data_IF_835185694589
#
_entry.id   IF_835185694589
#
_cell.length_a   1.000
_cell.length_b   1.000
_cell.length_c   1.000
_cell.angle_alpha   90.00
_cell.angle_beta   90.00
_cell.angle_gamma   90.00
#
_symmetry.space_group_name_H-M   'P 1'
#
loop_
_entity.id
_entity.type
_entity.pdbx_description
1 polymer ?
#
# COMPACT_ATOMS: atom_id res chain seq x y z
N UNK A 1 -37.27 -3.44 12.86
CA UNK A 1 -36.87 -2.93 12.79
C UNK A 1 -36.22 -2.91 12.59
N UNK A 2 -36.08 -2.58 12.10
CA UNK A 2 -35.70 -1.96 11.58
C UNK A 2 -34.76 -2.06 11.86
N UNK A 3 -34.86 -1.88 12.14
CA UNK A 3 -34.30 -1.29 11.59
C UNK A 3 -33.26 -1.44 12.21
N UNK A 4 -33.17 -1.60 12.09
CA UNK A 4 -32.61 -1.84 12.03
C UNK A 4 -31.75 -1.62 11.54
N UNK A 5 -32.15 -2.36 11.34
CA UNK A 5 -31.15 -2.09 10.12
C UNK A 5 -30.96 -1.38 9.86
N UNK A 6 -30.96 -0.33 9.75
CA UNK A 6 -30.01 0.34 9.57
C UNK A 6 -28.91 0.22 10.40
N UNK A 7 -28.90 -0.17 11.24
CA UNK A 7 -28.09 -0.05 12.03
C UNK A 7 -26.71 -0.90 11.55
N UNK A 8 -27.33 -2.23 10.28
CA UNK A 8 -26.43 -2.77 9.73
C UNK A 8 -26.28 -2.04 8.96
N UNK A 9 -26.59 -1.05 8.58
CA UNK A 9 -26.17 -0.25 7.65
C UNK A 9 -25.22 1.06 8.09
N UNK A 10 -24.63 1.02 9.77
CA UNK A 10 -23.85 1.62 10.44
C UNK A 10 -22.64 0.64 9.81
N UNK A 11 -21.61 1.30 9.38
CA UNK A 11 -20.47 0.91 8.87
C UNK A 11 -19.29 0.62 9.77
N UNK A 12 -19.19 -0.42 10.18
CA UNK A 12 -17.67 -0.16 11.47
C UNK A 12 -16.24 -0.46 10.55
N UNK A 13 -15.56 0.41 11.18
CA UNK A 13 -14.43 -0.27 10.42
C UNK A 13 -13.68 -1.57 10.98
N UNK A 14 -12.86 -2.38 10.04
CA UNK A 14 -12.56 -3.57 10.59
C UNK A 14 -11.00 -3.45 10.49
N UNK A 15 -10.43 -3.89 11.48
CA UNK A 15 -8.56 -4.30 11.33
C UNK A 15 -8.23 -5.13 10.81
N UNK A 16 -7.22 -5.54 9.93
CA UNK A 16 -6.35 -6.31 9.78
C UNK A 16 -4.99 -5.75 8.92
N UNK A 17 -4.71 -7.14 8.01
CA UNK A 17 -3.54 -6.97 7.42
C UNK A 17 -3.97 -6.98 5.81
N UNK A 18 -3.12 -6.19 5.21
CA UNK A 18 -3.31 -6.00 3.64
C UNK A 18 -2.27 -6.65 2.85
N UNK A 19 -2.37 -7.18 1.83
CA UNK A 19 -1.37 -8.08 1.05
C UNK A 19 -2.10 -7.53 -0.10
N UNK A 20 -0.59 -7.06 -0.88
CA UNK A 20 -0.81 -6.91 -2.32
C UNK A 20 -0.33 -7.65 -2.91
N UNK A 21 -1.40 -7.92 -4.43
CA UNK A 21 -1.50 -9.30 -5.53
C UNK A 21 -0.41 -8.08 -6.63
N UNK A 22 0.01 -9.10 -7.36
CA UNK A 22 0.20 -8.97 -8.82
C UNK A 22 -0.90 -8.34 -9.47
N UNK A 23 -2.19 -8.24 -9.35
CA UNK A 23 -2.69 -7.48 -10.34
C UNK A 23 -3.23 -5.83 -9.40
N UNK A 24 -2.40 -5.36 -9.05
CA UNK A 24 -2.26 -4.18 -8.35
C UNK A 24 -3.51 -3.87 -6.80
N UNK A 25 -4.31 -4.96 -6.49
CA UNK A 25 -5.03 -4.86 -6.04
C UNK A 25 -4.66 -5.48 -4.41
N UNK A 26 -5.38 -5.28 -2.97
CA UNK A 26 -4.98 -5.66 -2.26
C UNK A 26 -5.85 -6.70 -1.72
N UNK A 27 -6.02 -7.77 -1.20
CA UNK A 27 -6.53 -8.89 -0.61
C UNK A 27 -6.42 -8.27 1.24
N UNK A 28 -7.56 -7.61 1.86
CA UNK A 28 -7.54 -7.59 3.15
C UNK A 28 -7.83 -8.61 4.15
N UNK A 29 -7.44 -9.36 4.90
CA UNK A 29 -7.10 -10.20 5.87
C UNK A 29 -7.73 -9.58 7.30
N UNK A 30 -9.00 -9.57 7.58
CA UNK A 30 -9.55 -9.17 9.19
C UNK A 30 -8.74 -9.90 10.10
N UNK A 31 -8.62 -9.46 11.40
CA UNK A 31 -8.26 -10.00 12.51
C UNK A 31 -9.05 -10.86 12.87
N UNK A 32 -10.76 -10.26 13.01
CA UNK A 32 -11.94 -11.14 13.57
C UNK A 32 -11.77 -12.45 12.06
N UNK A 33 -11.67 -13.60 12.31
CA UNK A 33 -11.58 -14.78 11.42
C UNK A 33 -12.93 -14.92 11.23
N UNK A 34 -13.77 -14.60 11.61
CA UNK A 34 -15.68 -14.61 11.12
C UNK A 34 -15.89 -13.63 10.29
N UNK A 35 -15.00 -12.93 9.79
CA UNK A 35 -15.34 -11.90 9.02
C UNK A 35 -14.62 -11.97 7.68
N UNK A 36 -14.93 -12.43 6.83
CA UNK A 36 -14.51 -12.81 5.40
C UNK A 36 -13.24 -11.93 4.54
N UNK A 37 -12.83 -12.51 3.76
CA UNK A 37 -11.77 -11.18 3.18
C UNK A 37 -12.11 -10.48 2.28
N UNK A 38 -11.98 -9.62 1.73
CA UNK A 38 -12.33 -8.34 1.27
C UNK A 38 -11.04 -7.91 0.35
N UNK A 39 -11.50 -8.01 -0.96
CA UNK A 39 -10.66 -7.51 -2.51
C UNK A 39 -10.57 -5.92 -2.32
N UNK A 40 -9.64 -5.44 -2.16
CA UNK A 40 -9.52 -4.24 -2.30
C UNK A 40 -9.12 -3.41 -3.57
N UNK A 41 -9.78 -2.63 -4.22
CA UNK A 41 -9.17 -2.26 -5.18
C UNK A 41 -8.16 -1.20 -5.14
N UNK A 42 -6.92 -1.34 -6.31
CA UNK A 42 -6.12 -0.34 -6.45
C UNK A 42 -6.43 1.04 -5.85
N UNK A 43 -7.95 1.54 -6.58
CA UNK A 43 -7.84 3.23 -5.86
C UNK A 43 -8.18 3.65 -4.25
N UNK A 44 -8.60 2.11 -3.54
CA UNK A 44 -8.88 2.01 -2.65
C UNK A 44 -7.71 1.66 -1.17
N UNK A 45 -6.51 1.74 -1.84
CA UNK A 45 -5.08 1.23 -1.03
C UNK A 45 -4.75 2.07 -0.06
N UNK A 46 -5.10 3.45 -0.44
CA UNK A 46 -4.56 4.37 0.52
C UNK A 46 -3.20 4.76 0.82
N UNK A 47 -2.11 4.40 -0.26
CA UNK A 47 -0.71 4.57 0.16
C UNK A 47 -0.22 3.31 1.20
N UNK A 48 -1.47 2.07 1.26
CA UNK A 48 -0.90 1.17 2.25
C UNK A 48 0.01 0.10 1.69
N UNK A 49 0.71 -0.52 2.33
CA UNK A 49 1.75 -1.47 1.10
C UNK A 49 1.90 -2.69 2.01
N UNK A 50 2.61 -4.20 0.76
CA UNK A 50 2.42 -5.13 1.75
C UNK A 50 2.36 -5.57 2.72
N UNK A 51 1.60 -6.30 3.24
CA UNK A 51 1.53 -7.08 4.80
C UNK A 51 1.26 -5.71 5.55
N UNK A 52 1.25 -4.46 5.19
CA UNK A 52 0.85 -3.28 6.29
C UNK A 52 -0.42 -3.70 7.27
N UNK A 53 -0.38 -3.21 8.74
CA UNK A 53 -2.09 -3.07 9.55
C UNK A 53 -2.42 -2.06 8.89
N UNK A 54 -3.97 -1.90 8.67
CA UNK A 54 -4.38 -1.23 8.52
C UNK A 54 -6.20 -1.47 9.28
N UNK A 55 -6.92 -0.19 9.18
CA UNK A 55 -7.89 -0.46 9.42
C UNK A 55 -8.77 -0.02 8.06
N UNK A 56 -10.10 -0.73 7.61
CA UNK A 56 -10.78 -1.05 6.32
C UNK A 56 -11.91 -0.52 6.76
N UNK A 57 -12.83 0.68 5.82
CA UNK A 57 -14.09 0.48 6.28
C UNK A 57 -15.18 -0.12 4.50
N UNK A 58 -15.59 -1.12 5.31
CA UNK A 58 -16.34 -2.48 3.96
C UNK A 58 -17.28 -1.58 3.68
N UNK A 59 -17.71 -1.61 2.44
CA UNK A 59 -19.07 -1.40 1.69
C UNK A 59 -19.60 -2.10 1.16
N UNK A 60 -20.58 -2.32 0.89
CA UNK A 60 -21.59 -3.15 -0.36
C UNK A 60 -21.60 -2.65 -1.44
N UNK A 61 -21.09 -3.04 -2.74
CA UNK A 61 -21.43 -3.06 -3.99
C UNK A 61 -22.63 -3.67 -4.40
N UNK A 62 -23.84 -2.75 -4.49
CA UNK A 62 -24.86 -3.99 -5.49
C UNK A 62 -25.02 -3.90 -6.65
N UNK A 63 -23.71 -3.25 -7.41
CA UNK A 63 -23.90 -3.25 -8.84
C UNK A 63 -23.09 -4.69 -8.91
N UNK A 64 -21.59 -5.02 -8.02
CA UNK A 64 -21.30 -6.40 -8.34
C UNK A 64 -21.67 -6.98 -7.08
N UNK A 65 -22.82 -7.27 -6.02
CA UNK A 65 -23.51 -7.80 -5.06
C UNK A 65 -22.20 -8.68 -4.47
N UNK A 66 -21.83 -7.87 -3.91
CA UNK A 66 -20.07 -8.39 -3.39
C UNK A 66 -19.87 -7.38 -2.61
N UNK A 67 -19.03 -7.63 -1.13
CA UNK A 67 -18.39 -6.52 -0.37
C UNK A 67 -17.41 -5.95 -0.58
N UNK A 68 -16.98 -4.74 -0.64
CA UNK A 68 -16.02 -3.95 -0.90
C UNK A 68 -15.30 -3.47 0.07
N UNK A 69 -14.34 -2.84 -0.18
CA UNK A 69 -13.45 -1.58 1.20
C UNK A 69 -12.43 -0.81 0.71
N UNK A 70 -12.50 0.13 1.61
CA UNK A 70 -11.30 0.76 1.20
C UNK A 70 -10.51 1.37 3.05
N UNK A 71 -9.36 1.14 2.40
CA UNK A 71 -8.70 1.33 3.66
C UNK A 71 -8.78 2.95 4.04
N UNK A 72 -8.74 2.82 5.36
CA UNK A 72 -9.21 4.53 6.18
C UNK A 72 -7.69 4.64 6.62
N UNK A 73 -7.45 4.07 7.50
CA UNK A 73 -6.13 3.80 8.07
C UNK A 73 -5.09 2.94 8.17
N UNK A 74 -3.86 4.01 7.93
CA UNK A 74 -2.53 3.06 8.19
C UNK A 74 -2.23 2.47 9.63
N UNK A 75 -2.71 1.67 10.39
CA UNK A 75 -2.28 1.31 11.72
C UNK A 75 -0.77 1.05 12.18
N UNK A 76 0.11 0.30 11.53
CA UNK A 76 1.78 0.18 11.62
C UNK A 76 1.97 -0.11 10.11
N UNK A 77 3.27 0.26 9.75
CA UNK A 77 3.87 -0.27 8.82
C UNK A 77 4.88 -1.68 9.07
N UNK A 78 4.22 -2.63 7.90
CA UNK A 78 4.88 -3.87 8.47
C UNK A 78 6.15 -3.48 8.20
N UNK A 79 7.09 -2.59 7.55
CA UNK A 79 8.58 -2.36 7.25
C UNK A 79 8.55 -0.85 7.03
N UNK A 80 9.61 -0.19 6.76
CA UNK A 80 10.27 1.49 6.47
C UNK A 80 11.46 1.17 5.43
N UNK A 81 11.92 0.06 5.47
CA UNK A 81 13.08 -0.44 4.54
C UNK A 81 12.91 -1.76 3.72
N UNK A 82 12.91 -1.19 2.34
CA UNK A 82 12.79 -2.15 0.98
C UNK A 82 14.09 -2.43 0.45
N UNK A 83 13.96 -3.31 -0.39
CA UNK A 83 14.86 -3.86 -1.07
C UNK A 83 14.31 -3.18 -3.01
N UNK A 84 15.08 -2.01 -3.39
CA UNK A 84 14.40 -1.94 -4.49
C UNK A 84 15.24 -1.69 -6.21
N UNK A 85 15.05 -1.47 -7.37
CA UNK A 85 15.09 -1.39 -7.88
C UNK A 85 15.69 0.32 -8.97
N UNK A 86 16.60 0.59 -8.80
CA UNK A 86 16.47 2.15 -9.05
C UNK A 86 16.37 2.28 -10.60
N UNK A 87 16.03 3.86 -10.86
CA UNK A 87 15.82 3.95 -12.44
C UNK A 87 15.93 5.22 -12.54
N UNK A 88 16.40 5.80 -13.39
CA UNK A 88 16.40 7.78 -13.61
C UNK A 88 15.59 7.56 -14.69
N UNK A 89 14.70 8.72 -14.11
CA UNK A 89 14.07 9.13 -15.65
C UNK A 89 13.93 11.27 -15.11
N UNK A 90 14.23 11.82 -16.45
CA UNK A 90 14.49 13.50 -16.07
C UNK A 90 15.22 13.55 -15.16
N UNK A 91 16.75 13.14 -15.09
CA UNK A 91 17.18 14.01 -14.17
C UNK A 91 16.85 13.40 -12.46
N UNK A 92 16.01 12.48 -12.69
CA UNK A 92 15.55 12.25 -10.99
C UNK A 92 15.19 10.52 -10.84
N UNK A 93 15.74 9.97 -9.75
CA UNK A 93 15.61 9.14 -9.32
C UNK A 93 14.82 8.31 -8.96
N UNK A 94 13.95 7.09 -9.07
CA UNK A 94 13.05 6.43 -8.88
C UNK A 94 13.30 5.11 -8.44
N UNK A 95 12.60 4.64 -7.69
CA UNK A 95 12.74 3.29 -7.38
C UNK A 95 11.34 2.28 -6.87
N UNK A 96 11.47 0.99 -7.85
CA UNK A 96 10.57 0.17 -7.64
C UNK A 96 10.65 -0.82 -6.74
N UNK A 97 10.25 -0.76 -5.65
CA UNK A 97 9.77 -1.88 -4.47
C UNK A 97 9.25 -2.95 -4.96
N UNK A 98 8.43 -3.55 -5.42
CA UNK A 98 8.12 -4.52 -6.25
C UNK A 98 7.34 -4.51 -7.10
N UNK A 99 7.75 -5.65 -8.00
CA UNK A 99 6.29 -6.19 -9.18
C UNK A 99 4.99 -5.74 -8.57
N UNK A 100 4.67 -6.09 -7.71
CA UNK A 100 3.42 -5.85 -7.00
C UNK A 100 2.95 -4.26 -6.20
N UNK A 101 3.94 -3.70 -6.26
CA UNK A 101 3.83 -2.26 -5.48
C UNK A 101 4.20 -1.32 -7.01
N UNK A 102 2.87 -1.32 -7.44
CA UNK A 102 3.32 -0.33 -8.67
C UNK A 102 3.60 0.89 -8.80
N UNK A 103 3.82 1.73 -7.65
CA UNK A 103 4.38 2.84 -7.66
C UNK A 103 5.27 3.64 -7.11
N UNK A 104 6.05 4.55 -7.94
CA UNK A 104 7.32 4.52 -8.11
C UNK A 104 7.53 5.51 -6.83
N UNK A 105 8.48 5.20 -6.33
CA UNK A 105 9.10 6.24 -5.39
C UNK A 105 10.33 6.81 -5.86
N UNK A 106 10.00 8.15 -5.32
CA UNK A 106 11.26 9.52 -5.93
C UNK A 106 12.69 8.66 -4.79
N UNK A 107 13.86 8.96 -4.81
CA UNK A 107 14.59 8.71 -4.25
C UNK A 107 15.25 10.52 -4.09
N UNK A 108 15.06 10.86 -2.81
CA UNK A 108 15.39 12.10 -2.59
C UNK A 108 17.44 12.11 -2.98
N UNK A 109 17.97 13.14 -3.20
CA UNK A 109 19.24 13.59 -3.28
C UNK A 109 19.94 12.67 -2.20
N UNK A 110 21.22 11.82 -3.29
CA UNK A 110 22.10 11.02 -2.41
C UNK A 110 23.75 11.22 -2.84
N UNK A 111 24.51 11.07 -2.58
CA UNK A 111 25.92 11.04 -2.70
C UNK A 111 26.36 9.86 -3.18
N UNK A 112 25.76 9.23 -2.96
CA UNK A 112 26.17 7.63 -3.45
C UNK A 112 25.78 7.59 -5.22
N UNK A 113 26.60 7.38 -5.58
CA UNK A 113 26.25 6.99 -7.50
C UNK A 113 25.77 5.80 -7.86
N UNK A 114 24.79 6.25 -8.33
CA UNK A 114 23.85 5.30 -9.26
C UNK A 114 23.74 4.49 -10.17
N UNK A 115 23.48 3.90 -10.98
CA UNK A 115 23.37 3.29 -12.25
C UNK A 115 22.13 2.75 -12.33
N UNK A 116 21.93 3.07 -13.63
CA UNK A 116 20.42 2.14 -13.86
C UNK A 116 20.32 0.96 -13.78
N UNK A 117 19.15 0.52 -12.92
CA UNK A 117 18.60 -0.68 -12.28
C UNK A 117 20.16 -1.19 -11.31
N UNK A 118 20.10 -0.58 -10.70
CA UNK A 118 21.07 -0.81 -9.67
C UNK A 118 20.03 -1.45 -8.54
N UNK A 119 20.29 -2.31 -7.80
CA UNK A 119 19.51 -3.05 -6.67
C UNK A 119 20.11 -2.37 -5.31
N UNK A 120 19.02 -1.64 -4.41
CA UNK A 120 19.61 -0.40 -3.55
C UNK A 120 18.46 -1.22 -2.04
N UNK A 121 19.10 -0.82 -0.91
CA UNK A 121 18.19 -0.57 0.05
C UNK A 121 17.66 0.82 0.28
N UNK A 122 16.52 0.74 0.19
CA UNK A 122 15.93 2.54 0.65
C UNK A 122 15.42 2.25 2.03
N UNK A 123 15.27 3.10 2.45
CA UNK A 123 13.86 3.77 3.88
C UNK A 123 13.39 4.71 3.47
N UNK A 124 11.90 4.21 4.16
CA UNK A 124 10.77 5.73 3.49
C UNK A 124 11.25 6.96 4.67
N UNK A 125 11.09 8.03 3.37
CA UNK A 125 11.30 9.10 4.37
C UNK A 125 10.03 9.54 4.13
N UNK A 126 9.00 9.94 3.79
CA UNK A 126 7.74 10.15 3.42
C UNK A 126 6.72 9.40 2.63
N UNK A 127 5.94 9.01 3.26
CA UNK A 127 4.85 7.78 2.32
C UNK A 127 4.13 8.65 1.79
N UNK A 128 3.44 8.05 1.37
CA UNK A 128 2.68 8.78 -0.11
C UNK A 128 1.16 8.85 0.93
N UNK A 129 0.77 10.86 0.39
CA UNK A 129 0.04 11.00 1.31
C UNK A 129 -1.29 11.60 0.71
N UNK A 130 -2.14 11.22 0.07
CA UNK A 130 -3.16 11.63 -0.51
C UNK A 130 -2.21 11.90 -2.14
N UNK A 131 -2.00 13.10 -3.12
CA UNK A 131 -1.61 12.76 -4.23
C UNK A 131 0.07 13.02 -4.67
N UNK A 132 0.80 12.90 -3.41
CA UNK A 132 1.71 13.29 -3.35
C UNK A 132 2.87 11.70 -3.54
N UNK A 133 3.56 11.91 -4.31
CA UNK A 133 4.61 10.59 -4.49
C UNK A 133 5.53 10.33 -2.90
N UNK A 134 5.71 8.93 -2.71
CA UNK A 134 6.27 8.57 -2.05
C UNK A 134 7.96 8.81 -1.50
N UNK A 135 8.58 9.16 -1.33
CA UNK A 135 10.06 9.26 -1.06
C UNK A 135 10.87 8.68 -0.25
N UNK A 136 11.82 8.71 -0.44
CA UNK A 136 13.13 7.42 -0.31
C UNK A 136 14.28 7.62 -0.15
N UNK A 137 14.94 7.02 0.86
CA UNK A 137 16.42 7.58 1.03
C UNK A 137 17.32 6.68 1.15
N UNK A 138 18.33 6.24 0.45
CA UNK A 138 19.26 4.94 -0.21
C UNK A 138 20.09 4.94 0.76
N UNK A 139 20.28 3.90 1.71
CA UNK A 139 21.03 3.16 2.41
C UNK A 139 22.23 3.01 1.71
N UNK A 140 21.96 1.37 0.68
CA UNK A 140 23.38 1.51 0.34
C UNK A 140 22.93 0.46 -1.11
N UNK A 141 24.11 0.54 -1.88
CA UNK A 141 23.48 -0.62 -2.63
C UNK A 141 24.18 -1.60 -2.68
N UNK A 142 22.93 -2.93 -2.78
CA UNK A 142 23.07 -4.23 -2.70
C UNK A 142 23.59 -5.05 -3.70
N UNK A 143 23.57 -4.57 -5.39
CA UNK A 143 24.03 -5.28 -6.43
C UNK A 143 23.70 -4.45 -7.29
N UNK A 144 24.89 -4.96 -8.59
CA UNK A 144 24.81 -4.29 -9.66
C UNK A 144 24.81 -5.24 -10.97
#
# INVERSE_FOLDING_TARGET
MVKKKKNSKRIFNIDGTIYLLPSGKGLFKPDDVSVDEIIISRHFLNGSFDSDRVRVQPFYSNYLNQSKGKVVKILKRFSSNFIAIVYKKKDTWYANVDINQPKNIRIEDTEIALKQFDVVEITMVNWNAGRRRAIARIIKIVCR
#
